data_IF_490777363233
#
_entry.id   IF_490777363233
#
_cell.length_a   1.000
_cell.length_b   1.000
_cell.length_c   1.000
_cell.angle_alpha   90.00
_cell.angle_beta   90.00
_cell.angle_gamma   90.00
#
_symmetry.space_group_name_H-M   'P 1'
#
loop_
_entity.id
_entity.type
_entity.pdbx_description
1 polymer ?
#
# COMPACT_ATOMS: atom_id res chain seq x y z
N UNK A 1 19.77 -29.30 26.32
CA UNK A 1 19.37 -27.78 26.20
C UNK A 1 18.44 -26.86 25.26
N UNK A 2 17.24 -27.33 25.19
CA UNK A 2 16.74 -26.36 24.34
C UNK A 2 16.86 -25.80 23.68
N UNK A 3 17.16 -25.36 22.27
CA UNK A 3 17.79 -24.41 21.72
C UNK A 3 16.58 -22.87 21.05
N UNK A 4 16.84 -22.29 22.01
CA UNK A 4 15.71 -21.04 22.20
C UNK A 4 16.05 -20.85 20.39
N UNK A 5 14.72 -20.69 19.23
CA UNK A 5 15.67 -19.84 18.00
C UNK A 5 15.48 -18.62 18.53
N UNK A 6 16.18 -17.75 17.92
CA UNK A 6 16.10 -16.26 17.74
C UNK A 6 14.71 -15.81 16.54
N UNK A 7 13.68 -15.11 17.03
CA UNK A 7 12.90 -14.73 16.80
C UNK A 7 12.91 -13.85 15.25
N UNK A 8 14.58 -13.27 15.82
CA UNK A 8 14.34 -12.53 14.34
C UNK A 8 15.07 -13.24 13.46
N UNK A 9 15.31 -14.26 13.59
CA UNK A 9 16.46 -14.88 12.44
C UNK A 9 14.97 -15.88 11.56
N UNK A 10 13.82 -15.74 12.63
CA UNK A 10 12.70 -16.43 10.98
C UNK A 10 12.10 -15.69 10.42
N UNK A 11 11.72 -16.94 9.43
CA UNK A 11 10.74 -15.84 8.00
C UNK A 11 9.38 -15.40 8.30
N UNK A 12 9.38 -14.31 7.82
CA UNK A 12 8.23 -13.52 8.43
C UNK A 12 7.77 -12.75 6.96
N UNK A 13 6.48 -12.38 7.45
CA UNK A 13 5.36 -12.06 5.91
C UNK A 13 4.81 -10.43 6.58
N UNK A 14 4.56 -9.90 6.16
CA UNK A 14 3.59 -8.48 6.95
C UNK A 14 2.53 -8.55 5.58
N UNK A 15 1.46 -8.84 6.60
CA UNK A 15 0.07 -9.49 6.15
C UNK A 15 -0.87 -7.68 5.99
N UNK A 16 -1.66 -7.31 5.26
CA UNK A 16 -2.52 -6.69 5.33
C UNK A 16 -1.75 -4.88 5.76
N UNK A 17 -0.66 -4.56 5.36
CA UNK A 17 -0.17 -3.45 5.74
C UNK A 17 -1.46 -2.18 5.30
N UNK A 18 -1.77 -1.14 5.83
CA UNK A 18 -2.70 -0.19 5.29
C UNK A 18 -2.10 0.88 4.59
N UNK A 19 -1.94 0.77 3.11
CA UNK A 19 -1.14 1.78 2.41
C UNK A 19 -0.60 2.87 2.61
N UNK A 20 -1.93 4.07 3.06
CA UNK A 20 -1.46 5.44 3.82
C UNK A 20 -1.11 5.44 4.87
N UNK A 21 -1.47 4.28 5.97
CA UNK A 21 -0.15 4.28 7.25
C UNK A 21 0.81 3.69 7.37
N UNK A 22 1.23 3.40 6.46
CA UNK A 22 2.47 3.14 6.16
C UNK A 22 3.36 4.56 5.45
N UNK A 23 3.14 5.61 5.50
CA UNK A 23 3.84 6.70 5.49
C UNK A 23 4.66 7.28 6.53
N UNK A 24 6.15 7.35 6.45
CA UNK A 24 7.06 7.46 7.45
C UNK A 24 6.57 8.61 7.77
N UNK A 25 6.51 9.40 9.00
CA UNK A 25 6.39 11.03 9.55
C UNK A 25 6.96 11.95 8.45
N UNK A 26 8.28 11.77 8.01
CA UNK A 26 9.15 12.74 7.61
C UNK A 26 8.32 13.11 5.81
N UNK A 27 7.98 11.87 5.68
CA UNK A 27 7.37 11.86 4.00
C UNK A 27 5.87 12.32 4.04
N UNK A 28 5.42 12.35 5.24
CA UNK A 28 3.89 12.70 5.03
C UNK A 28 4.17 14.71 5.20
N UNK A 29 5.56 15.19 5.84
CA UNK A 29 5.25 16.47 6.30
C UNK A 29 5.81 16.84 4.84
N UNK A 30 7.28 15.98 4.31
CA UNK A 30 7.73 16.22 3.22
C UNK A 30 6.84 16.53 1.87
N UNK A 31 5.98 15.91 1.63
CA UNK A 31 4.43 15.85 0.61
C UNK A 31 3.73 17.01 1.09
N UNK A 32 3.00 17.07 2.38
CA UNK A 32 2.64 18.14 2.44
C UNK A 32 2.65 19.63 2.38
N UNK A 33 4.12 19.64 2.50
CA UNK A 33 5.27 20.87 1.63
C UNK A 33 5.02 21.19 0.50
N UNK A 34 5.87 20.18 0.10
CA UNK A 34 5.57 19.77 -1.79
C UNK A 34 4.38 19.96 -2.45
N UNK A 35 3.16 19.62 -1.91
CA UNK A 35 1.86 19.86 -2.48
C UNK A 35 1.28 21.00 -1.88
N UNK A 36 1.34 21.81 -0.67
CA UNK A 36 1.01 23.08 0.02
C UNK A 36 -0.81 22.28 0.40
N UNK A 37 -0.26 21.01 1.42
CA UNK A 37 -1.34 20.39 1.86
C UNK A 37 -1.15 21.13 3.26
N UNK A 38 -2.04 21.59 3.90
CA UNK A 38 -2.30 22.05 5.38
C UNK A 38 -3.21 20.99 6.26
N UNK A 39 -2.09 20.25 6.97
CA UNK A 39 -1.92 19.33 8.25
C UNK A 39 -2.83 20.27 9.21
N UNK A 40 -3.90 18.94 9.72
CA UNK A 40 -4.30 19.50 11.39
C UNK A 40 -3.14 19.52 12.10
N UNK A 41 -2.64 21.14 12.68
CA UNK A 41 -1.87 21.06 14.02
C UNK A 41 -1.66 19.72 14.88
N UNK A 42 -2.82 19.15 15.20
CA UNK A 42 -2.27 17.49 16.09
C UNK A 42 -1.86 16.76 14.98
N UNK A 43 -1.77 16.61 13.86
CA UNK A 43 -0.74 15.44 12.93
C UNK A 43 0.46 16.04 12.98
N UNK A 44 0.65 17.44 12.59
CA UNK A 44 2.01 18.18 12.41
C UNK A 44 2.85 18.16 13.38
N UNK A 45 2.52 18.47 14.39
CA UNK A 45 3.03 18.55 15.79
C UNK A 45 3.21 17.02 16.36
N UNK A 46 2.40 15.78 15.92
CA UNK A 46 3.08 14.52 16.45
C UNK A 46 4.29 14.15 15.33
N UNK A 47 3.81 14.63 14.03
CA UNK A 47 4.93 13.92 13.23
C UNK A 47 5.79 14.77 13.20
N UNK A 48 6.14 15.72 13.97
CA UNK A 48 7.26 16.83 13.92
C UNK A 48 8.48 15.83 15.43
N UNK A 49 7.54 15.10 15.83
CA UNK A 49 8.03 14.67 17.04
C UNK A 49 8.32 13.65 16.71
N UNK A 50 8.52 12.94 15.45
CA UNK A 50 8.94 11.35 14.74
C UNK A 50 8.40 10.16 15.18
N UNK A 51 6.87 10.53 15.96
CA UNK A 51 6.43 9.74 16.35
C UNK A 51 4.93 9.80 15.55
N UNK A 52 3.87 8.11 14.96
CA UNK A 52 2.71 8.38 15.17
C UNK A 52 1.83 9.06 16.03
N UNK A 53 0.64 9.59 15.79
CA UNK A 53 -0.10 10.06 16.72
C UNK A 53 -1.09 9.29 17.51
N UNK A 54 -0.97 9.24 19.19
CA UNK A 54 -1.18 8.50 20.11
C UNK A 54 -2.59 8.63 20.20
N UNK A 55 -3.57 8.02 19.00
CA UNK A 55 -5.04 7.90 19.10
C UNK A 55 -5.49 7.04 19.93
N UNK A 56 -6.24 7.40 20.77
CA UNK A 56 -7.62 6.43 21.08
C UNK A 56 -8.80 6.26 20.64
N UNK A 57 -8.53 5.09 19.76
CA UNK A 57 -10.14 5.18 18.67
C UNK A 57 -11.32 4.07 19.52
N UNK A 58 -11.29 4.41 20.96
CA UNK A 58 -11.87 3.68 21.82
C UNK A 58 -13.80 4.06 21.56
N UNK A 59 -13.97 5.55 21.50
CA UNK A 59 -15.32 5.90 21.12
C UNK A 59 -15.63 6.70 19.68
N UNK A 60 -16.68 6.55 19.30
CA UNK A 60 -16.94 7.56 18.12
C UNK A 60 -16.02 8.63 17.88
N UNK A 61 -15.85 9.69 18.96
CA UNK A 61 -15.29 10.51 18.81
C UNK A 61 -13.48 10.31 18.31
N UNK A 62 -13.03 8.92 18.74
CA UNK A 62 -11.60 9.05 18.27
C UNK A 62 -11.75 8.29 17.20
N UNK A 63 -12.61 7.73 16.63
CA UNK A 63 -12.76 7.20 15.63
C UNK A 63 -12.47 8.70 14.33
N UNK A 64 -14.02 8.96 14.40
CA UNK A 64 -13.69 10.41 13.51
C UNK A 64 -12.29 10.82 13.48
N UNK A 65 -11.57 11.56 14.79
CA UNK A 65 -10.52 12.09 14.90
C UNK A 65 -9.46 10.98 13.68
N UNK A 66 -9.13 10.01 14.30
CA UNK A 66 -8.37 9.13 13.16
C UNK A 66 -8.86 9.30 12.18
N UNK A 67 -10.22 8.96 11.59
CA UNK A 67 -10.22 9.17 10.30
C UNK A 67 -9.46 10.71 9.32
N UNK A 68 -10.18 11.71 9.79
CA UNK A 68 -9.46 12.85 9.55
C UNK A 68 -8.03 13.06 9.34
N UNK A 69 -7.42 12.63 10.25
CA UNK A 69 -5.94 12.52 10.70
C UNK A 69 -5.71 11.60 9.52
N UNK A 70 -5.95 10.58 8.72
CA UNK A 70 -5.61 9.58 8.05
C UNK A 70 -5.95 10.19 6.57
N UNK A 71 -7.39 10.90 6.22
CA UNK A 71 -7.50 11.83 5.37
C UNK A 71 -6.29 12.87 4.98
N UNK A 72 -6.25 13.24 5.89
CA UNK A 72 -5.25 14.51 6.00
C UNK A 72 -3.82 13.84 4.89
N UNK A 73 -3.18 12.79 5.77
CA UNK A 73 -2.37 12.03 5.35
C UNK A 73 -2.36 11.60 4.07
N UNK A 74 -3.60 10.92 3.12
CA UNK A 74 -3.42 10.69 2.23
C UNK A 74 -4.14 11.52 1.23
N UNK A 75 -4.32 12.83 1.77
CA UNK A 75 -4.70 14.17 0.66
C UNK A 75 -3.19 14.87 0.57
N UNK A 76 -2.06 14.15 0.80
CA UNK A 76 -0.30 14.80 0.35
C UNK A 76 -0.23 13.53 -0.61
N UNK A 77 -0.84 12.51 -0.88
CA UNK A 77 -0.71 11.37 -1.99
C UNK A 77 -1.22 12.09 -3.47
N UNK A 78 -0.34 12.78 -4.80
CA UNK A 78 -0.92 13.89 -5.15
C UNK A 78 -0.52 13.17 -6.93
N UNK A 79 0.63 12.75 -6.90
CA UNK A 79 1.45 12.13 -7.83
C UNK A 79 2.19 10.72 -7.75
N UNK A 80 2.38 10.20 -9.33
CA UNK A 80 2.73 8.60 -9.13
C UNK A 80 4.07 8.55 -8.80
N UNK A 81 4.75 9.56 -8.47
CA UNK A 81 5.96 9.60 -7.76
C UNK A 81 5.97 9.50 -6.33
N UNK A 82 4.95 9.91 -5.68
CA UNK A 82 4.64 10.00 -3.85
C UNK A 82 4.41 8.52 -3.84
N UNK A 83 3.46 7.47 -4.64
CA UNK A 83 2.81 6.41 -4.92
C UNK A 83 4.39 5.80 -4.96
N UNK A 84 4.72 5.71 -5.60
CA UNK A 84 6.13 5.01 -6.19
C UNK A 84 6.67 5.22 -4.71
N UNK A 85 7.27 6.27 -4.34
CA UNK A 85 7.81 6.58 -3.06
C UNK A 85 7.77 5.65 -1.55
N UNK A 86 6.26 6.03 -1.53
CA UNK A 86 5.48 5.31 -0.44
C UNK A 86 5.98 3.64 -0.50
N UNK A 87 5.60 2.99 -2.00
CA UNK A 87 5.62 1.70 -1.56
C UNK A 87 7.33 0.94 -1.71
N UNK A 88 8.15 2.27 -2.08
CA UNK A 88 9.67 1.57 -1.72
C UNK A 88 10.05 2.04 -0.59
N UNK A 89 9.27 3.00 0.30
CA UNK A 89 9.56 3.24 1.78
C UNK A 89 8.90 2.04 2.70
N UNK A 90 7.87 1.63 2.18
CA UNK A 90 7.69 0.57 3.29
C UNK A 90 8.17 -0.67 2.54
N UNK A 91 8.62 -1.44 1.64
CA UNK A 91 9.49 -2.33 1.42
C UNK A 91 10.76 -2.80 1.98
N UNK A 92 11.28 -1.41 2.02
CA UNK A 92 12.71 -0.77 2.60
C UNK A 92 12.65 -0.85 4.26
N UNK A 93 11.68 -0.71 4.56
CA UNK A 93 11.34 -0.97 6.59
C UNK A 93 11.14 -2.69 6.73
N UNK A 94 10.20 -3.27 5.97
CA UNK A 94 9.88 -4.90 5.78
C UNK A 94 10.83 -5.26 5.39
N UNK A 95 11.95 -4.69 4.66
CA UNK A 95 13.23 -5.89 4.34
C UNK A 95 14.25 -5.55 5.41
N UNK A 96 14.45 -4.58 5.89
CA UNK A 96 15.47 -4.52 7.32
C UNK A 96 14.63 -5.05 8.23
N UNK A 97 13.59 -5.49 8.43
CA UNK A 97 12.93 -5.94 9.66
C UNK A 97 13.10 -7.66 9.13
N UNK A 98 13.44 -8.42 8.22
CA UNK A 98 13.87 -9.47 7.57
C UNK A 98 12.35 -9.89 7.17
N UNK A 99 11.52 -9.49 6.86
CA UNK A 99 10.24 -9.79 6.10
C UNK A 99 10.70 -10.60 4.59
N UNK A 100 10.17 -11.22 3.94
CA UNK A 100 10.27 -11.81 2.99
C UNK A 100 9.19 -11.63 2.03
N UNK A 101 8.03 -10.64 2.60
CA UNK A 101 6.78 -10.89 1.96
C UNK A 101 6.02 -9.64 2.40
N UNK A 102 5.52 -9.07 1.66
CA UNK A 102 4.56 -7.54 1.91
C UNK A 102 3.40 -7.68 1.70
N UNK A 103 2.08 -7.85 2.14
CA UNK A 103 0.84 -7.58 1.32
C UNK A 103 0.08 -6.30 1.94
N UNK A 104 0.07 -5.57 0.80
CA UNK A 104 -0.33 -4.56 0.97
C UNK A 104 -2.06 -3.46 0.77
N UNK A 105 -2.47 -3.50 1.54
CA UNK A 105 -4.08 -3.22 1.47
C UNK A 105 -4.35 -2.05 1.12
N UNK A 106 -5.08 -1.67 -0.35
CA UNK A 106 -5.45 -0.01 -0.56
C UNK A 106 -7.04 0.10 -1.07
N UNK A 107 -7.35 0.93 -0.86
CA UNK A 107 -8.42 1.23 -1.68
C UNK A 107 -8.28 2.64 -2.67
N UNK A 108 -8.14 2.40 -4.22
CA UNK A 108 -7.80 3.22 -4.78
C UNK A 108 -9.21 4.59 -5.20
N UNK A 109 -9.85 4.32 -4.94
CA UNK A 109 -10.63 5.47 -4.96
C UNK A 109 -11.00 6.17 -4.58
N UNK A 110 -10.02 6.47 -3.47
CA UNK A 110 -9.52 7.50 -2.37
C UNK A 110 -8.32 8.33 -3.17
N UNK A 111 -7.77 7.52 -4.14
CA UNK A 111 -6.84 8.25 -4.62
C UNK A 111 -7.20 9.03 -6.41
N UNK A 112 -8.63 8.22 -6.42
CA UNK A 112 -9.01 8.59 -7.94
C UNK A 112 -8.94 9.74 -8.49
N UNK A 113 -9.87 10.84 -7.61
CA UNK A 113 -9.63 12.35 -8.27
C UNK A 113 -8.18 13.19 -8.54
N UNK A 114 -7.29 12.43 -7.69
CA UNK A 114 -5.71 13.01 -8.04
C UNK A 114 -4.87 12.54 -8.64
N UNK A 115 -5.56 11.04 -9.13
CA UNK A 115 -4.42 10.45 -10.01
C UNK A 115 -5.11 10.19 -11.61
N UNK A 116 -6.17 11.08 -12.04
CA UNK A 116 -6.73 10.96 -13.07
C UNK A 116 -7.82 9.91 -13.44
N UNK A 117 -8.43 9.14 -12.06
CA UNK A 117 -9.39 8.20 -12.58
C UNK A 117 -9.50 6.80 -11.88
N UNK A 118 -10.25 6.21 -11.52
CA UNK A 118 -10.03 4.76 -10.68
C UNK A 118 -8.97 4.10 -11.30
N UNK A 119 -9.06 3.81 -12.48
CA UNK A 119 -8.39 3.17 -13.36
C UNK A 119 -6.80 3.17 -13.63
N UNK A 120 -6.57 4.59 -13.73
CA UNK A 120 -5.22 5.19 -13.32
C UNK A 120 -4.54 5.42 -12.28
N UNK A 121 -4.98 5.36 -11.16
CA UNK A 121 -5.12 5.12 -10.10
C UNK A 121 -4.42 3.91 -9.78
N UNK A 122 -5.15 2.87 -9.60
CA UNK A 122 -5.18 1.59 -9.56
C UNK A 122 -3.62 0.85 -10.61
N UNK A 123 -3.51 1.62 -11.50
CA UNK A 123 -2.09 1.24 -12.59
C UNK A 123 -1.19 1.69 -11.96
N UNK A 124 -0.98 3.05 -11.74
CA UNK A 124 -0.39 3.45 -10.74
C UNK A 124 0.25 2.64 -9.09
N UNK A 125 -0.61 2.46 -8.80
CA UNK A 125 -0.65 1.44 -7.74
C UNK A 125 0.15 0.31 -7.95
N UNK A 126 -0.12 -0.88 -8.66
CA UNK A 126 0.17 -1.54 -9.13
C UNK A 126 1.33 -1.60 -9.77
N UNK A 127 2.25 -0.53 -10.47
CA UNK A 127 3.08 -0.45 -11.62
C UNK A 127 3.91 -0.41 -10.06
N UNK A 128 4.19 0.92 -9.13
CA UNK A 128 5.13 0.69 -8.15
C UNK A 128 5.51 -0.69 -7.23
N UNK A 129 4.37 -0.89 -6.97
CA UNK A 129 4.44 -2.69 -6.26
C UNK A 129 5.54 -3.55 -7.31
N UNK A 130 4.87 -3.70 -8.44
CA UNK A 130 5.44 -4.48 -9.67
C UNK A 130 7.26 -3.95 -9.39
N UNK A 131 7.51 -2.71 -10.08
CA UNK A 131 8.90 -1.90 -9.79
C UNK A 131 9.56 -2.55 -8.61
N UNK A 132 9.51 -1.91 -7.40
CA UNK A 132 9.83 -1.75 -6.29
C UNK A 132 10.06 -3.40 -5.66
N UNK A 133 9.11 -4.32 -5.99
CA UNK A 133 9.71 -6.31 -5.94
C UNK A 133 10.43 -6.51 -6.79
N UNK A 134 10.24 -5.78 -8.13
CA UNK A 134 11.34 -6.29 -8.86
C UNK A 134 12.68 -5.73 -8.43
N UNK A 135 13.59 -4.57 -8.09
CA UNK A 135 13.92 -3.72 -7.80
C UNK A 135 15.03 -4.23 -6.55
N UNK A 136 13.97 -4.90 -5.16
CA UNK A 136 14.17 -5.13 -4.09
C UNK A 136 14.29 -6.93 -3.68
N UNK A 137 13.91 -7.23 -4.54
CA UNK A 137 13.42 -8.62 -4.60
C UNK A 137 12.44 -9.44 -3.42
N UNK A 138 12.00 -8.31 -2.52
CA UNK A 138 10.96 -8.74 -2.07
C UNK A 138 9.47 -9.18 -2.35
N UNK A 139 8.89 -10.44 -2.02
CA UNK A 139 7.37 -10.92 -2.92
C UNK A 139 6.50 -9.60 -1.92
N UNK A 140 5.74 -9.02 -3.25
CA UNK A 140 4.57 -8.06 -2.66
C UNK A 140 3.33 -8.70 -3.58
N UNK A 141 2.09 -8.01 -3.06
CA UNK A 141 0.60 -7.95 -3.10
C UNK A 141 -0.07 -6.85 -2.87
N UNK A 142 -0.91 -6.77 -4.12
CA UNK A 142 -2.26 -5.42 -3.46
C UNK A 142 -3.54 -6.50 -3.17
N UNK A 143 -3.96 -6.04 -2.03
CA UNK A 143 -5.31 -6.29 -1.68
C UNK A 143 -6.06 -5.26 -1.92
N UNK A 144 -7.21 -5.05 -3.02
CA UNK A 144 -7.98 -3.99 -2.89
C UNK A 144 -9.78 -4.70 -2.24
N UNK A 145 -10.37 -3.77 -1.97
CA UNK A 145 -11.97 -4.35 -1.68
C UNK A 145 -12.60 -4.16 -2.57
N UNK A 146 -12.81 -5.24 -3.80
CA UNK A 146 -13.76 -4.90 -4.72
C UNK A 146 -15.08 -5.00 -4.45
N UNK A 147 -15.61 -4.24 -3.89
CA UNK A 147 -17.50 -4.12 -4.11
C UNK A 147 -17.94 -4.72 -5.19
N UNK A 148 -18.78 -5.88 -5.12
CA UNK A 148 -18.81 -6.59 -6.63
C UNK A 148 -20.30 -5.61 -7.19
N UNK A 149 -21.09 -4.62 -5.75
CA UNK A 149 -22.16 -3.96 -6.26
C UNK A 149 -21.47 -2.71 -6.71
N UNK A 150 -20.20 -1.86 -6.68
CA UNK A 150 -20.21 -0.88 -7.11
C UNK A 150 -19.32 -0.68 -8.58
N UNK A 151 -19.26 -2.02 -9.18
CA UNK A 151 -19.41 -2.20 -10.52
C UNK A 151 -20.29 -0.77 -12.00
N UNK A 152 -19.88 0.43 -11.68
CA UNK A 152 -20.81 0.57 -13.19
C UNK A 152 -20.69 0.11 -13.83
N UNK A 153 -21.89 -0.19 -14.59
CA UNK A 153 -22.35 -0.87 -16.08
C UNK A 153 -20.62 -0.58 -16.76
N UNK A 154 -20.23 -1.55 -17.60
CA UNK A 154 -18.80 -1.45 -18.17
C UNK A 154 -19.72 -0.67 -19.72
N UNK A 155 -18.84 0.55 -19.63
CA UNK A 155 -18.58 1.74 -20.66
C UNK A 155 -18.42 1.19 -21.82
N UNK A 156 -19.28 1.15 -22.95
CA UNK A 156 -19.26 0.49 -24.21
C UNK A 156 -17.82 0.67 -25.02
N UNK A 157 -17.03 0.24 -24.67
CA UNK A 157 -15.84 0.35 -25.29
C UNK A 157 -14.53 0.07 -24.72
N UNK A 158 -14.41 -0.15 -23.91
CA UNK A 158 -12.99 -0.87 -23.11
C UNK A 158 -12.75 -2.73 -23.60
N UNK A 159 -11.69 -2.59 -23.59
CA UNK A 159 -11.32 -4.08 -24.43
C UNK A 159 -11.25 -4.94 -23.12
N UNK A 160 -12.09 -5.87 -22.81
CA UNK A 160 -11.92 -6.92 -22.33
C UNK A 160 -10.95 -7.67 -21.39
N UNK A 161 -9.83 -7.22 -22.39
CA UNK A 161 -8.49 -8.39 -22.57
C UNK A 161 -7.46 -7.68 -21.57
N UNK A 162 -7.38 -6.81 -21.36
CA UNK A 162 -6.64 -5.93 -20.26
C UNK A 162 -6.62 -6.65 -18.20
N UNK A 163 -7.77 -6.75 -18.05
CA UNK A 163 -8.38 -6.50 -17.01
C UNK A 163 -8.23 -7.91 -16.43
N UNK A 164 -8.40 -9.08 -17.67
CA UNK A 164 -7.76 -10.60 -17.34
C UNK A 164 -6.88 -10.89 -17.75
N UNK A 165 -5.86 -10.22 -18.22
CA UNK A 165 -4.46 -10.34 -18.23
C UNK A 165 -3.46 -10.73 -17.00
N UNK A 166 -4.38 -9.26 -16.10
CA UNK A 166 -3.72 -9.07 -14.91
C UNK A 166 -4.00 -10.47 -13.87
N UNK A 167 -5.69 -10.43 -14.16
CA UNK A 167 -6.17 -11.46 -13.03
C UNK A 167 -5.41 -12.77 -13.21
N UNK A 168 -4.99 -13.19 -14.96
CA UNK A 168 -4.57 -14.62 -14.83
C UNK A 168 -2.91 -14.92 -14.93
N UNK A 169 -2.26 -13.65 -14.99
CA UNK A 169 -1.07 -13.61 -14.85
C UNK A 169 -0.58 -13.53 -13.19
N UNK A 170 -1.54 -13.20 -12.36
CA UNK A 170 -1.35 -13.45 -10.85
C UNK A 170 -1.52 -14.52 -10.57
N UNK A 171 -2.83 -15.12 -11.49
CA UNK A 171 -3.10 -16.64 -11.19
C UNK A 171 -1.90 -17.80 -11.21
N UNK A 172 -1.42 -17.68 -12.51
CA UNK A 172 -0.34 -18.33 -13.20
C UNK A 172 0.73 -18.72 -12.44
N UNK A 173 1.08 -17.01 -11.53
CA UNK A 173 2.49 -17.08 -10.49
C UNK A 173 2.39 -17.99 -8.97
N UNK A 174 1.25 -17.87 -8.73
CA UNK A 174 0.84 -18.93 -7.75
C UNK A 174 1.20 -20.49 -8.09
N UNK A 175 0.52 -20.83 -9.09
CA UNK A 175 0.95 -22.54 -9.17
C UNK A 175 2.56 -22.77 -9.21
N UNK A 176 2.76 -23.81 -8.22
CA UNK A 176 3.94 -24.68 -7.52
C UNK A 176 4.56 -24.95 -8.94
N UNK A 177 5.96 -24.78 -9.43
CA UNK A 177 6.66 -25.38 -10.43
C UNK A 177 6.30 -26.69 -10.48
N UNK A 178 5.46 -27.62 -11.07
CA UNK A 178 5.61 -29.24 -11.82
C UNK A 178 6.71 -29.83 -11.92
N UNK A 179 7.33 -30.87 -11.16
CA UNK A 179 8.37 -31.27 -11.11
C UNK A 179 8.67 -32.00 -12.48
N UNK A 180 9.47 -31.46 -12.78
CA UNK A 180 10.31 -32.09 -14.69
C UNK A 180 9.87 -33.55 -14.62
N UNK A 181 9.06 -34.58 -15.28
CA UNK A 181 9.81 -35.74 -15.40
C UNK A 181 10.44 -35.96 -16.16
N UNK A 182 11.25 -36.58 -15.61
CA UNK A 182 12.76 -37.16 -16.59
C UNK A 182 12.67 -38.47 -16.75
N UNK A 183 12.50 -38.43 -18.24
CA UNK A 183 12.61 -39.75 -19.01
C UNK A 183 14.26 -40.28 -19.03
#
# INVERSE_FOLDING_TARGET
>A
MERVRDVSELPKAHLHLHFTGSMRPSTVLELADKHGVRLPDALTEALSGGEPPRLRATDERGWFRFQRLYDAARSCLREPEDIQRLVREAAEEDLRDGSGWLEIQVDPTSYAPRLGGLIPALEIILDAVETTSRETGLGMRVLHPVRRDQHPHPEPGLPRRRLHRVQDDLQRRDQPAQPRRVR
#
